data_IF_038666946779
#
_entry.id   IF_038666946779
#
_cell.length_a   1.000
_cell.length_b   1.000
_cell.length_c   1.000
_cell.angle_alpha   90.00
_cell.angle_beta   90.00
_cell.angle_gamma   90.00
#
_symmetry.space_group_name_H-M   'P 1'
#
loop_
_entity.id
_entity.type
_entity.pdbx_description
1 polymer ?
#
# COMPACT_ATOMS: atom_id res chain seq x y z
N UNK A 1 -6.74 -20.02 -9.61
CA UNK A 1 -6.09 -19.28 -8.19
C UNK A 1 -5.16 -19.96 -7.70
N UNK A 2 -4.60 -19.60 -7.17
CA UNK A 2 -3.27 -20.06 -6.22
C UNK A 2 -3.17 -20.39 -4.59
N UNK A 3 -3.31 -21.50 -3.74
CA UNK A 3 -3.96 -21.40 -2.33
C UNK A 3 -2.89 -21.72 -1.79
N UNK A 4 -2.50 -21.27 -0.57
CA UNK A 4 -1.21 -21.89 0.11
C UNK A 4 -2.24 -22.23 1.52
N UNK A 5 -2.16 -23.43 1.92
CA UNK A 5 -2.83 -23.95 3.29
C UNK A 5 -1.61 -24.15 4.14
N UNK A 6 -1.64 -23.89 5.31
CA UNK A 6 -0.88 -24.36 6.55
C UNK A 6 -1.92 -24.81 7.44
N UNK A 7 -1.85 -25.95 7.79
CA UNK A 7 -2.97 -26.49 9.46
C UNK A 7 -2.34 -26.59 10.64
N UNK A 8 -3.04 -25.75 11.50
CA UNK A 8 -2.76 -25.35 12.68
C UNK A 8 -3.53 -25.51 13.77
N UNK A 9 -3.94 -26.41 14.20
CA UNK A 9 -4.91 -26.90 15.20
C UNK A 9 -4.86 -26.14 16.61
N UNK A 10 -3.96 -25.89 16.97
CA UNK A 10 -3.58 -25.07 18.34
C UNK A 10 -4.39 -24.09 18.90
N UNK A 11 -5.30 -23.74 18.06
CA UNK A 11 -6.35 -22.65 18.65
C UNK A 11 -7.66 -22.60 17.21
N UNK A 12 -9.20 -22.53 17.92
CA UNK A 12 -10.13 -22.51 16.98
C UNK A 12 -10.02 -21.40 15.94
N UNK A 13 -9.14 -20.86 15.22
CA UNK A 13 -9.25 -20.05 14.39
C UNK A 13 -8.34 -20.51 13.75
N UNK A 14 -8.94 -19.61 11.85
CA UNK A 14 -8.07 -19.40 11.00
C UNK A 14 -7.83 -18.16 10.79
N UNK A 15 -6.53 -17.60 9.74
CA UNK A 15 -6.67 -16.64 9.32
C UNK A 15 -6.30 -16.84 7.88
N UNK A 16 -7.12 -16.01 6.76
CA UNK A 16 -7.44 -15.89 5.74
C UNK A 16 -6.13 -14.41 5.32
N UNK A 17 -5.69 -14.79 4.08
CA UNK A 17 -5.15 -13.35 3.59
C UNK A 17 -5.19 -13.62 1.59
N UNK A 18 -5.51 -12.86 1.17
CA UNK A 18 -5.62 -12.70 -0.20
C UNK A 18 -4.31 -11.48 -0.93
N UNK A 19 -3.50 -11.83 -1.06
CA UNK A 19 -2.74 -10.75 -1.81
C UNK A 19 -2.88 -10.97 -3.52
N UNK A 20 -3.20 -10.03 -4.08
CA UNK A 20 -3.02 -9.52 -5.51
C UNK A 20 -1.81 -8.35 -6.15
N UNK A 21 -1.32 -9.37 -6.74
CA UNK A 21 -0.09 -8.72 -7.69
C UNK A 21 0.10 -7.41 -8.63
N UNK A 22 -0.34 -6.66 -7.87
CA UNK A 22 -0.46 -5.22 -8.27
C UNK A 22 -0.40 -4.33 -6.84
N UNK A 23 0.09 -3.16 -7.07
CA UNK A 23 0.25 -2.11 -6.26
C UNK A 23 0.44 -1.05 -7.08
N UNK A 24 0.87 0.53 -6.37
CA UNK A 24 1.39 1.89 -7.05
C UNK A 24 2.11 1.76 -8.33
N UNK A 25 3.15 1.12 -8.29
CA UNK A 25 3.89 0.79 -9.63
C UNK A 25 3.22 0.40 -11.01
N UNK A 26 1.88 -0.39 -10.99
CA UNK A 26 1.55 -0.92 -12.44
C UNK A 26 0.43 -0.24 -12.80
N UNK A 27 0.54 1.35 -12.05
CA UNK A 27 -0.15 2.32 -12.39
C UNK A 27 0.50 3.32 -13.54
N UNK A 28 -0.49 4.25 -13.88
CA UNK A 28 -0.11 4.74 -15.10
C UNK A 28 -0.41 6.09 -14.81
N UNK A 29 0.40 7.02 -15.25
CA UNK A 29 -0.15 8.87 -14.68
C UNK A 29 -1.50 9.07 -15.92
N UNK A 30 -2.07 10.48 -14.99
CA UNK A 30 -3.50 10.37 -14.87
C UNK A 30 -4.34 9.60 -14.09
N UNK A 31 -4.18 8.46 -13.55
CA UNK A 31 -4.76 7.46 -12.66
C UNK A 31 -3.88 6.52 -11.67
N UNK A 32 -2.90 7.33 -11.13
CA UNK A 32 -2.16 7.09 -10.11
C UNK A 32 -2.97 7.29 -8.62
N UNK A 33 -2.49 6.57 -7.84
CA UNK A 33 -3.42 6.13 -6.42
C UNK A 33 -4.68 5.08 -6.72
N UNK A 34 -5.02 4.81 -7.63
CA UNK A 34 -5.95 3.86 -8.45
C UNK A 34 -5.60 1.98 -7.94
N UNK A 35 -4.56 1.33 -7.53
CA UNK A 35 -4.56 0.48 -6.48
C UNK A 35 -4.98 1.06 -5.03
N UNK A 36 -4.55 2.07 -4.90
CA UNK A 36 -5.23 2.51 -3.03
C UNK A 36 -6.77 2.58 -3.37
N UNK A 37 -7.81 3.16 -4.13
CA UNK A 37 -9.21 2.81 -4.29
C UNK A 37 -9.67 1.83 -3.57
N UNK A 38 -8.95 0.58 -4.45
CA UNK A 38 -9.13 -0.86 -3.94
C UNK A 38 -9.35 -1.05 -2.61
N UNK A 39 -8.97 -0.63 -1.67
CA UNK A 39 -8.21 -0.85 -0.13
C UNK A 39 -9.85 -0.21 0.12
N UNK A 40 -10.18 1.46 -0.45
CA UNK A 40 -11.35 1.30 0.14
C UNK A 40 -12.77 0.73 -0.40
N UNK A 41 -12.31 0.22 -1.74
CA UNK A 41 -13.64 -0.02 -2.26
C UNK A 41 -14.02 -1.92 -1.49
N UNK A 42 -12.96 -2.40 -0.74
CA UNK A 42 -12.90 -3.75 -0.86
C UNK A 42 -13.90 -4.47 0.10
N UNK A 43 -15.05 -3.25 1.15
CA UNK A 43 -15.70 -3.54 1.55
C UNK A 43 -17.24 -3.48 1.20
N UNK A 44 -17.18 -2.77 0.07
CA UNK A 44 -18.13 -1.97 -0.14
C UNK A 44 -19.19 -2.96 -0.84
N UNK A 45 -18.81 -4.51 -0.95
CA UNK A 45 -20.25 -5.40 -1.32
C UNK A 45 -20.45 -5.73 -3.05
N UNK A 46 -21.09 -6.24 -2.95
CA UNK A 46 -21.56 -6.77 -4.32
C UNK A 46 -23.19 -6.38 -4.83
N UNK A 47 -23.45 -6.95 -6.22
CA UNK A 47 -24.81 -6.58 -6.51
C UNK A 47 -25.59 -7.60 -5.45
N UNK A 48 -25.63 -8.18 -4.71
CA UNK A 48 -26.32 -8.91 -3.72
C UNK A 48 -26.08 -8.82 -2.25
N UNK A 49 -24.74 -7.93 -1.78
CA UNK A 49 -24.65 -7.77 -0.48
C UNK A 49 -24.59 -6.14 -0.30
N UNK A 50 -24.40 -5.43 0.37
CA UNK A 50 -24.59 -4.05 0.47
C UNK A 50 -25.45 -3.09 -0.08
N UNK A 51 -26.46 -3.78 -0.29
CA UNK A 51 -27.63 -2.96 -1.20
C UNK A 51 -29.39 -2.87 -0.75
N UNK A 52 -29.70 -2.51 -1.01
CA UNK A 52 -31.38 -2.56 -0.79
C UNK A 52 -32.42 -2.64 -1.97
N UNK A 53 -31.50 -2.06 -3.27
CA UNK A 53 -31.76 -2.10 -4.55
C UNK A 53 -31.11 -2.06 -5.65
N UNK A 54 -30.59 -2.92 -6.02
CA UNK A 54 -28.96 -3.18 -6.92
C UNK A 54 -29.66 -2.34 -7.77
N UNK A 55 -30.54 -2.66 -8.78
CA UNK A 55 -30.64 -2.12 -10.18
C UNK A 55 -31.46 -0.45 -10.10
N UNK A 56 -31.90 -0.06 -8.91
CA UNK A 56 -31.94 1.20 -8.64
C UNK A 56 -30.64 2.11 -8.40
N UNK A 57 -29.76 1.39 -7.72
CA UNK A 57 -28.93 1.89 -7.19
C UNK A 57 -27.65 2.24 -8.26
N UNK A 58 -27.58 0.93 -9.17
CA UNK A 58 -27.15 1.16 -10.70
C UNK A 58 -27.40 1.97 -11.60
N UNK A 59 -28.43 2.62 -11.46
CA UNK A 59 -28.99 3.11 -12.90
C UNK A 59 -28.92 4.37 -11.92
N UNK A 60 -28.82 5.04 -10.88
CA UNK A 60 -28.22 6.12 -10.36
C UNK A 60 -26.77 6.50 -10.61
N UNK A 61 -25.70 5.50 -9.87
CA UNK A 61 -24.16 5.29 -10.51
C UNK A 61 -23.71 5.24 -11.99
N UNK A 62 -24.86 4.89 -12.76
CA UNK A 62 -24.38 5.37 -14.39
C UNK A 62 -24.86 6.52 -14.20
N UNK A 63 -25.90 7.09 -14.13
CA UNK A 63 -25.73 8.54 -14.26
C UNK A 63 -24.99 9.34 -13.55
N UNK A 64 -24.55 9.24 -11.93
CA UNK A 64 -23.23 10.03 -11.55
C UNK A 64 -21.91 9.50 -12.62
N UNK A 65 -21.78 8.92 -13.20
CA UNK A 65 -20.55 8.85 -14.25
C UNK A 65 -20.32 9.57 -15.20
N UNK A 66 -21.86 9.09 -16.22
CA UNK A 66 -21.72 10.16 -17.07
C UNK A 66 -21.73 11.92 -16.56
N UNK A 67 -22.64 12.32 -15.60
CA UNK A 67 -21.86 13.35 -15.01
C UNK A 67 -20.83 14.13 -14.45
N UNK A 68 -20.02 12.53 -14.01
CA UNK A 68 -18.93 12.67 -13.32
C UNK A 68 -17.78 13.19 -14.62
N UNK A 69 -18.37 12.71 -15.85
CA UNK A 69 -17.28 12.77 -17.31
C UNK A 69 -17.72 14.42 -17.44
N UNK A 70 -18.94 14.84 -17.49
CA UNK A 70 -19.28 16.02 -17.91
C UNK A 70 -18.31 17.11 -17.00
N UNK A 71 -18.26 17.01 -15.97
CA UNK A 71 -17.57 17.59 -14.55
C UNK A 71 -15.71 17.56 -14.96
N UNK A 72 -15.82 16.77 -15.58
CA UNK A 72 -14.36 16.55 -15.77
C UNK A 72 -13.80 17.52 -17.14
N UNK A 73 -14.96 17.37 -18.20
CA UNK A 73 -14.91 17.62 -19.26
C UNK A 73 -14.95 19.55 -19.32
N UNK A 74 -15.39 20.00 -18.26
CA UNK A 74 -15.77 21.78 -17.75
C UNK A 74 -13.78 22.07 -17.00
N UNK A 75 -13.54 21.01 -15.77
CA UNK A 75 -12.53 21.28 -15.18
C UNK A 75 -11.60 21.33 -16.58
N UNK A 76 -11.32 20.70 -17.14
CA UNK A 76 -10.24 20.37 -18.48
C UNK A 76 -10.30 21.94 -19.11
N UNK A 77 -11.27 22.89 -18.95
CA UNK A 77 -11.21 24.07 -19.78
C UNK A 77 -10.57 25.03 -19.08
N UNK A 78 -10.24 24.56 -17.70
CA UNK A 78 -9.57 26.05 -17.26
C UNK A 78 -10.31 26.87 -16.86
N UNK A 79 -9.80 28.18 -17.19
CA UNK A 79 -10.11 29.57 -16.87
C UNK A 79 -11.14 29.47 -18.05
N UNK A 80 -11.60 28.84 -18.82
CA UNK A 80 -12.47 29.06 -19.92
C UNK A 80 -13.94 28.19 -19.26
N UNK A 81 -13.62 27.34 -18.36
CA UNK A 81 -15.18 26.52 -17.81
C UNK A 81 -16.08 27.61 -17.57
N UNK A 82 -16.93 27.15 -18.06
CA UNK A 82 -18.26 27.83 -17.20
C UNK A 82 -18.74 27.59 -15.93
N UNK A 83 -19.00 28.46 -15.34
CA UNK A 83 -19.18 28.20 -14.04
C UNK A 83 -20.76 28.14 -13.30
N UNK A 84 -21.29 28.86 -13.79
CA UNK A 84 -22.60 28.75 -13.99
C UNK A 84 -23.45 26.93 -14.48
N UNK A 85 -22.62 26.62 -15.75
CA UNK A 85 -23.08 24.88 -15.58
C UNK A 85 -22.42 24.18 -14.79
N UNK A 86 -20.87 24.53 -13.72
CA UNK A 86 -20.37 23.71 -13.46
C UNK A 86 -21.12 23.31 -11.92
N UNK A 87 -21.33 25.05 -11.32
CA UNK A 87 -22.66 24.92 -10.73
C UNK A 87 -23.46 24.07 -10.37
N UNK A 88 -24.22 23.71 -11.02
CA UNK A 88 -24.80 22.97 -11.88
C UNK A 88 -25.08 21.91 -12.39
N UNK A 89 -24.05 21.04 -12.52
CA UNK A 89 -24.11 19.82 -12.50
C UNK A 89 -23.08 19.10 -11.26
N UNK A 90 -22.39 20.17 -10.57
CA UNK A 90 -22.01 19.64 -8.93
C UNK A 90 -22.97 19.71 -8.04
N UNK A 91 -24.04 20.44 -8.09
CA UNK A 91 -25.01 20.31 -7.78
C UNK A 91 -26.19 18.77 -7.79
N UNK A 92 -26.30 18.71 -9.19
CA UNK A 92 -26.96 17.43 -9.99
C UNK A 92 -26.15 16.22 -9.17
N UNK A 93 -25.10 16.63 -9.24
CA UNK A 93 -24.13 15.35 -8.66
C UNK A 93 -24.14 14.98 -7.43
N UNK A 94 -24.34 15.72 -6.45
CA UNK A 94 -24.69 15.59 -5.34
C UNK A 94 -25.91 15.63 -4.64
N UNK A 95 -26.85 15.44 -5.60
CA UNK A 95 -28.44 15.33 -5.36
C UNK A 95 -28.14 13.65 -5.85
N UNK A 96 -28.03 13.33 -7.01
CA UNK A 96 -27.65 12.06 -7.49
C UNK A 96 -26.80 11.12 -6.28
N UNK A 97 -25.70 11.66 -5.18
CA UNK A 97 -24.83 10.49 -4.61
C UNK A 97 -26.06 10.46 -3.20
N UNK A 98 -26.66 11.20 -2.96
CA UNK A 98 -27.89 11.66 -1.57
C UNK A 98 -28.50 10.54 -1.94
N UNK A 99 -29.50 10.32 -3.38
CA UNK A 99 -30.07 9.56 -3.81
C UNK A 99 -29.56 8.25 -3.87
N UNK A 100 -28.67 8.08 -4.46
CA UNK A 100 -28.07 6.51 -4.29
C UNK A 100 -27.68 6.00 -2.88
N UNK A 101 -27.04 6.79 -2.02
CA UNK A 101 -27.06 6.27 -0.09
C UNK A 101 -28.13 5.76 0.17
N UNK A 102 -29.40 6.10 -0.35
CA UNK A 102 -30.59 5.87 0.27
C UNK A 102 -30.92 3.85 0.10
N UNK A 103 -30.08 3.34 -1.00
CA UNK A 103 -29.95 1.88 -1.40
C UNK A 103 -28.34 1.14 -1.50
N UNK A 104 -27.33 2.30 -1.00
CA UNK A 104 -26.44 1.44 -0.34
C UNK A 104 -26.94 1.01 0.75
N UNK A 105 -26.02 0.13 1.43
CA UNK A 105 -25.30 -0.45 2.76
C UNK A 105 -24.03 -0.92 3.01
N UNK A 106 -22.88 0.26 2.53
CA UNK A 106 -21.89 -0.06 2.51
C UNK A 106 -21.23 -0.40 3.76
N UNK A 107 -21.38 -0.73 4.96
CA UNK A 107 -21.33 -1.73 6.08
C UNK A 107 -22.06 -3.13 6.44
N UNK A 108 -22.70 -3.35 5.45
CA UNK A 108 -23.35 -4.39 5.43
C UNK A 108 -22.23 -5.72 5.49
N UNK A 109 -21.06 -5.33 4.60
CA UNK A 109 -20.00 -6.56 4.54
C UNK A 109 -19.44 -6.60 5.67
N UNK A 110 -19.08 -5.64 6.45
CA UNK A 110 -18.16 -5.71 6.99
C UNK A 110 -19.16 -5.98 8.65
N UNK A 111 -20.29 -5.50 8.80
CA UNK A 111 -21.38 -6.07 9.78
C UNK A 111 -21.31 -7.68 9.41
N UNK A 112 -21.45 -8.02 8.91
CA UNK A 112 -21.70 -10.12 8.79
C UNK A 112 -20.20 -10.36 9.37
N UNK A 113 -19.00 -10.03 8.96
CA UNK A 113 -17.68 -10.46 9.85
C UNK A 113 -17.80 -9.72 11.13
N UNK A 114 -17.99 -8.84 11.48
CA UNK A 114 -17.99 -8.60 12.78
C UNK A 114 -18.82 -9.46 13.47
N UNK A 115 -20.29 -9.63 13.08
CA UNK A 115 -21.13 -10.56 13.50
C UNK A 115 -20.76 -12.22 13.69
N UNK A 116 -19.98 -12.53 13.10
CA UNK A 116 -19.67 -13.76 13.07
C UNK A 116 -18.02 -13.64 13.56
N UNK A 117 -17.80 -12.80 14.51
CA UNK A 117 -16.43 -13.10 15.16
C UNK A 117 -15.05 -12.94 14.27
N UNK A 118 -14.87 -12.17 13.40
CA UNK A 118 -14.23 -11.39 12.48
C UNK A 118 -12.84 -10.79 13.63
N UNK A 119 -12.21 -10.88 13.31
CA UNK A 119 -10.98 -9.92 14.40
C UNK A 119 -9.80 -9.66 12.89
N UNK A 120 -9.35 -8.18 13.48
CA UNK A 120 -8.31 -7.68 12.19
C UNK A 120 -8.88 -7.82 10.58
N UNK A 121 -9.77 -7.64 10.45
CA UNK A 121 -10.13 -7.09 8.74
C UNK A 121 -9.56 -5.71 8.83
N UNK A 122 -8.90 -6.29 7.40
CA UNK A 122 -8.25 -4.99 7.20
C UNK A 122 -7.78 -5.60 5.00
N UNK A 123 -7.11 -3.96 4.99
CA UNK A 123 -6.52 -4.23 3.86
C UNK A 123 -5.61 -3.55 3.71
N UNK A 124 -4.72 -3.25 2.77
CA UNK A 124 -3.56 -2.67 2.37
C UNK A 124 -3.40 -2.34 1.37
N UNK A 125 -2.32 -1.17 0.67
CA UNK A 125 -1.86 -1.07 -0.61
C UNK A 125 -0.45 -0.95 -0.65
N UNK A 126 0.04 -1.41 -1.37
CA UNK A 126 1.94 -0.93 -0.91
C UNK A 126 2.44 -0.32 -3.14
N UNK A 127 3.09 -0.48 -3.32
CA UNK A 127 4.18 0.20 -4.40
C UNK A 127 3.83 -1.53 -5.27
N UNK A 128 3.54 -2.94 -4.66
CA UNK A 128 3.64 -3.75 -5.16
C UNK A 128 2.72 -4.96 -5.20
N UNK A 129 1.77 -4.44 -4.40
CA UNK A 129 0.74 -5.53 -3.52
C UNK A 129 -0.32 -4.68 -3.48
N UNK A 130 -1.60 -5.34 -3.39
CA UNK A 130 -2.94 -4.79 -2.78
C UNK A 130 -3.32 -6.24 -1.98
N UNK A 131 -3.68 -5.86 -0.49
CA UNK A 131 -3.90 -7.41 -0.05
C UNK A 131 -5.14 -7.18 1.02
N UNK A 132 -5.43 -8.06 1.36
CA UNK A 132 -7.02 -8.25 2.35
C UNK A 132 -7.28 -9.57 2.97
N UNK A 133 -6.86 -9.29 4.84
CA UNK A 133 -7.18 -10.24 5.38
C UNK A 133 -7.92 -10.01 6.81
N UNK A 134 -8.14 -11.16 7.46
CA UNK A 134 -8.56 -11.09 8.61
C UNK A 134 -8.54 -12.60 8.83
N UNK A 135 -8.96 -12.85 10.34
CA UNK A 135 -9.36 -14.07 11.29
C UNK A 135 -10.47 -14.23 11.44
N UNK A 136 -11.12 -16.01 11.77
CA UNK A 136 -12.38 -15.62 12.21
C UNK A 136 -12.41 -17.48 12.71
N UNK A 137 -13.06 -17.40 13.15
CA UNK A 137 -13.71 -18.70 13.97
C UNK A 137 -13.47 -19.91 13.00
N UNK A 138 -12.92 -21.43 13.33
CA UNK A 138 -12.81 -22.46 12.05
C UNK A 138 -14.06 -22.61 11.58
N UNK A 139 -14.97 -22.70 12.24
CA UNK A 139 -16.50 -23.30 11.76
C UNK A 139 -16.75 -21.95 10.62
N UNK A 140 -16.15 -21.15 10.45
CA UNK A 140 -16.26 -20.02 9.52
C UNK A 140 -15.80 -20.31 8.10
N UNK A 141 -14.94 -21.15 7.87
CA UNK A 141 -14.35 -21.14 6.46
C UNK A 141 -15.03 -21.23 5.35
N UNK A 142 -16.02 -21.67 5.59
CA UNK A 142 -17.26 -21.79 4.46
C UNK A 142 -17.72 -19.87 3.90
N UNK A 143 -17.92 -19.74 5.00
CA UNK A 143 -18.09 -18.15 5.55
C UNK A 143 -17.66 -17.02 4.45
N UNK A 144 -16.19 -17.49 4.62
CA UNK A 144 -14.78 -16.20 4.26
C UNK A 144 -14.82 -16.89 3.16
N UNK A 145 -14.97 -18.09 2.07
CA UNK A 145 -14.92 -18.75 0.91
C UNK A 145 -16.22 -17.79 0.26
N UNK A 146 -17.21 -17.77 0.48
CA UNK A 146 -18.69 -17.11 -0.03
C UNK A 146 -18.03 -16.03 -0.11
N UNK A 147 -17.71 -14.79 1.05
CA UNK A 147 -17.55 -13.43 1.51
C UNK A 147 -16.38 -13.23 -0.08
N UNK A 148 -15.69 -13.80 0.30
CA UNK A 148 -14.01 -13.27 -0.38
C UNK A 148 -14.29 -13.56 -1.99
N UNK A 149 -14.81 -14.95 -2.36
CA UNK A 149 -14.73 -15.22 -4.03
C UNK A 149 -15.48 -14.62 -4.45
N UNK A 150 -16.72 -13.92 -3.81
CA UNK A 150 -17.90 -13.14 -4.56
C UNK A 150 -17.19 -11.50 -4.44
N UNK A 151 -16.11 -10.74 -3.58
CA UNK A 151 -15.83 -9.42 -3.60
C UNK A 151 -15.06 -9.51 -4.93
N UNK A 152 -14.13 -10.76 -5.31
CA UNK A 152 -13.77 -11.15 -6.24
C UNK A 152 -14.01 -11.19 -7.76
N UNK A 153 -15.51 -11.98 -8.09
CA UNK A 153 -16.42 -12.16 -9.08
C UNK A 153 -17.12 -10.90 -9.46
N UNK A 154 -17.85 -10.35 -8.41
CA UNK A 154 -18.61 -9.86 -8.49
C UNK A 154 -18.72 -8.23 -7.78
N UNK A 155 -18.06 -7.50 -7.36
CA UNK A 155 -17.54 -6.14 -6.42
C UNK A 155 -18.44 -5.17 -7.18
N UNK A 156 -19.13 -4.49 -6.32
CA UNK A 156 -19.92 -3.53 -6.89
C UNK A 156 -18.82 -2.18 -6.27
N UNK A 157 -18.43 -0.90 -7.07
CA UNK A 157 -17.96 0.02 -6.93
C UNK A 157 -18.78 1.04 -6.00
N UNK A 158 -20.11 0.94 -5.10
CA UNK A 158 -20.48 1.76 -4.71
C UNK A 158 -20.33 2.86 -3.46
N UNK A 159 -20.80 3.90 -3.60
CA UNK A 159 -20.10 4.88 -3.08
C UNK A 159 -18.90 5.55 -3.21
N UNK A 160 -17.79 4.89 -4.38
CA UNK A 160 -16.79 5.28 -4.98
C UNK A 160 -16.57 6.70 -4.78
N UNK A 161 -17.09 8.06 -5.74
CA UNK A 161 -17.12 9.14 -5.21
C UNK A 161 -16.96 9.57 -3.91
N UNK A 162 -17.77 9.32 -2.41
CA UNK A 162 -17.77 9.33 -1.35
C UNK A 162 -16.25 9.17 -0.91
N UNK A 163 -16.08 7.72 -0.94
CA UNK A 163 -14.47 7.22 -1.09
C UNK A 163 -13.61 7.99 -1.66
N UNK A 164 -13.72 8.61 -2.44
CA UNK A 164 -12.73 9.27 -3.27
C UNK A 164 -12.37 10.65 -2.05
N UNK A 165 -13.38 10.96 -1.69
CA UNK A 165 -13.34 11.95 -0.48
C UNK A 165 -12.45 11.76 0.14
N UNK A 166 -13.08 10.06 1.11
CA UNK A 166 -12.13 9.94 1.67
C UNK A 166 -10.40 10.14 1.66
N UNK A 167 -10.06 9.54 0.40
CA UNK A 167 -8.50 9.35 0.28
C UNK A 167 -8.30 10.90 0.09
N UNK A 168 -8.95 11.78 -0.35
CA UNK A 168 -8.32 12.87 -0.75
C UNK A 168 -8.22 13.89 0.46
N UNK A 169 -8.92 13.88 1.52
CA UNK A 169 -8.63 13.80 3.15
C UNK A 169 -7.80 13.00 3.63
N UNK A 170 -7.58 11.90 3.53
CA UNK A 170 -5.93 10.89 3.65
C UNK A 170 -4.95 11.83 2.91
N UNK A 171 -4.37 11.66 1.64
CA UNK A 171 -3.79 12.41 1.54
C UNK A 171 -3.44 13.63 2.23
N UNK A 172 -4.55 14.73 2.31
CA UNK A 172 -4.35 16.14 2.70
C UNK A 172 -3.92 15.43 4.16
N UNK A 173 -4.30 15.04 4.83
CA UNK A 173 -3.64 14.36 6.82
C UNK A 173 -2.20 14.00 6.50
N UNK A 174 -1.80 12.66 5.53
CA UNK A 174 -0.80 11.47 5.47
C UNK A 174 0.34 12.25 4.72
N UNK A 175 0.13 13.13 3.70
CA UNK A 175 1.25 13.57 3.25
C UNK A 175 1.29 15.53 2.90
N UNK A 176 0.08 15.97 2.38
CA UNK A 176 0.41 17.56 2.37
C UNK A 176 0.63 18.36 3.43
N UNK A 177 -0.35 17.85 4.79
CA UNK A 177 0.13 18.55 6.49
C UNK A 177 0.88 17.87 6.76
N UNK A 178 2.00 16.87 6.25
CA UNK A 178 2.69 16.07 7.05
C UNK A 178 4.29 16.96 6.12
N UNK A 179 4.62 17.06 6.98
CA UNK A 179 7.17 18.23 6.99
C UNK A 179 7.31 17.06 6.35
N UNK A 180 6.99 15.81 6.85
CA UNK A 180 8.07 14.44 6.72
C UNK A 180 7.34 13.69 5.39
N UNK A 181 6.17 13.68 5.39
CA UNK A 181 5.18 13.15 4.72
C UNK A 181 5.88 13.71 2.77
N UNK A 182 5.68 14.81 2.85
CA UNK A 182 6.07 15.94 1.75
C UNK A 182 7.52 15.52 1.26
N UNK A 183 8.74 15.63 2.39
CA UNK A 183 9.91 15.15 2.19
C UNK A 183 9.78 14.14 1.31
N UNK A 184 9.21 12.79 1.89
CA UNK A 184 9.36 11.72 1.70
C UNK A 184 9.37 11.43 0.30
N UNK A 185 7.82 12.03 0.09
CA UNK A 185 7.33 12.17 -1.43
C UNK A 185 8.23 12.81 -2.35
N UNK A 186 8.82 13.85 -2.09
CA UNK A 186 9.84 14.95 -2.74
C UNK A 186 11.25 13.93 -2.86
N UNK A 187 11.45 13.23 -2.07
CA UNK A 187 12.90 12.26 -2.20
C UNK A 187 12.36 11.05 -3.20
N UNK A 188 11.09 10.29 -2.68
CA UNK A 188 11.00 9.12 -4.05
C UNK A 188 10.65 9.75 -5.13
N UNK A 189 10.21 10.76 -5.73
CA UNK A 189 10.44 11.71 -7.13
C UNK A 189 11.65 12.09 -7.46
N UNK A 190 12.45 12.53 -6.57
CA UNK A 190 13.56 12.82 -6.85
C UNK A 190 14.72 11.65 -7.16
N UNK A 191 14.39 10.61 -6.80
CA UNK A 191 15.05 8.94 -6.63
C UNK A 191 14.91 8.45 -8.09
N UNK A 192 13.18 8.66 -8.53
CA UNK A 192 13.13 7.68 -9.44
C UNK A 192 12.63 8.83 -10.84
N UNK A 193 13.38 9.13 -11.69
CA UNK A 193 13.31 9.70 -13.12
C UNK A 193 12.67 9.28 -14.08
N UNK A 194 12.47 7.20 -14.17
CA UNK A 194 11.04 6.34 -14.91
C UNK A 194 10.53 5.43 -14.37
N UNK A 195 11.02 4.98 -13.23
CA UNK A 195 10.49 4.08 -13.09
C UNK A 195 9.38 4.26 -12.26
N UNK A 196 8.06 3.68 -12.19
CA UNK A 196 7.14 3.99 -11.37
C UNK A 196 6.61 4.07 -9.91
N UNK A 197 8.04 3.36 -9.00
CA UNK A 197 8.26 3.84 -7.83
C UNK A 197 8.36 5.16 -7.26
N UNK A 198 9.05 5.99 -8.52
CA UNK A 198 8.52 7.47 -8.18
C UNK A 198 7.10 8.08 -7.86
N UNK A 199 6.23 7.07 -7.75
CA UNK A 199 4.99 7.83 -7.58
C UNK A 199 4.68 7.57 -6.28
N UNK A 200 3.90 8.14 -5.55
CA UNK A 200 3.41 8.56 -4.12
C UNK A 200 1.98 6.97 -4.16
N UNK A 201 2.04 6.00 -2.98
CA UNK A 201 1.15 5.25 -3.33
C UNK A 201 -0.57 5.31 -3.17
N UNK A 202 -0.59 6.65 -2.45
CA UNK A 202 -1.90 6.98 -2.73
C UNK A 202 -2.37 8.38 -3.95
N UNK A 203 -1.59 8.32 -4.39
CA UNK A 203 -1.95 8.90 -5.99
C UNK A 203 -1.75 10.20 -6.08
N UNK A 204 -0.96 11.25 -7.03
CA UNK A 204 -1.58 12.70 -7.18
C UNK A 204 -3.37 12.70 -6.63
N UNK A 205 -2.97 14.05 -5.95
CA UNK A 205 -4.14 14.91 -5.38
C UNK A 205 -4.99 15.28 -7.34
N UNK A 206 -4.21 15.43 -7.83
CA UNK A 206 -5.12 15.77 -9.59
C UNK A 206 -5.49 14.77 -10.07
N UNK A 207 -5.03 13.37 -10.01
CA UNK A 207 -5.49 11.92 -10.70
C UNK A 207 -6.46 11.52 -9.83
N UNK A 208 -6.45 11.66 -8.17
CA UNK A 208 -7.61 11.26 -7.58
C UNK A 208 -8.86 12.01 -7.43
N UNK A 209 -8.59 13.50 -8.05
CA UNK A 209 -9.92 14.12 -7.57
C UNK A 209 -10.37 13.56 -9.65
N UNK A 210 -9.75 13.72 -10.21
CA UNK A 210 -10.03 13.12 -12.14
C UNK A 210 -10.48 11.26 -12.42
N UNK A 211 -10.05 10.55 -11.51
CA UNK A 211 -10.28 9.13 -11.86
C UNK A 211 -11.59 8.87 -11.57
N UNK A 212 -12.32 8.04 -12.66
CA UNK A 212 -13.56 7.37 -12.72
C UNK A 212 -13.85 6.37 -12.17
N UNK A 213 -14.98 5.95 -12.13
CA UNK A 213 -15.84 4.21 -11.40
C UNK A 213 -15.21 3.64 -12.81
N UNK A 214 -14.80 4.05 -14.04
CA UNK A 214 -15.32 3.23 -15.20
C UNK A 214 -13.37 2.96 -15.05
N UNK A 215 -12.76 3.54 -14.93
CA UNK A 215 -11.01 3.53 -15.27
C UNK A 215 -10.84 2.08 -13.77
N UNK A 216 -11.51 2.79 -12.40
CA UNK A 216 -11.14 1.83 -11.43
C UNK A 216 -11.87 0.53 -12.34
N UNK A 217 -12.96 0.43 -12.50
CA UNK A 217 -13.70 -0.89 -13.03
C UNK A 217 -12.55 -1.74 -13.96
N UNK A 218 -11.69 -0.97 -15.37
CA UNK A 218 -10.78 -1.38 -15.63
C UNK A 218 -9.63 -1.93 -15.05
N UNK A 219 -8.98 -1.13 -14.02
CA UNK A 219 -8.39 -1.55 -13.64
C UNK A 219 -8.41 -2.87 -12.68
N UNK A 220 -9.28 -3.33 -11.80
CA UNK A 220 -9.73 -4.07 -11.38
C UNK A 220 -9.86 -5.17 -12.66
N UNK A 221 -10.68 -5.32 -13.40
CA UNK A 221 -10.63 -6.50 -14.66
C UNK A 221 -8.92 -6.66 -15.15
N UNK A 222 -8.02 -5.48 -15.45
CA UNK A 222 -6.92 -6.31 -16.10
C UNK A 222 -6.17 -6.61 -14.72
N UNK A 223 -6.09 -6.51 -12.95
CA UNK A 223 -5.25 -7.18 -12.35
C UNK A 223 -5.72 -8.22 -11.39
N UNK A 224 -7.00 -8.09 -10.88
CA UNK A 224 -7.81 -9.05 -10.04
C UNK A 224 -8.55 -10.27 -11.11
N UNK A 225 -7.37 -10.58 -11.09
CA UNK A 225 -7.52 -12.34 -12.24
C UNK A 225 -6.66 -13.31 -11.12
N UNK A 226 -7.24 -14.28 -11.39
CA UNK A 226 -7.13 -15.45 -11.13
C UNK A 226 -5.60 -16.18 -10.57
N UNK A 227 -4.80 -15.61 -12.02
CA UNK A 227 -3.73 -15.69 -12.27
C UNK A 227 -2.75 -15.25 -11.52
N UNK A 228 -2.98 -13.66 -11.29
CA UNK A 228 -2.34 -12.77 -10.37
C UNK A 228 -3.05 -12.62 -8.92
N UNK A 229 -3.26 -13.45 -8.59
CA UNK A 229 -3.74 -13.86 -7.34
C UNK A 229 -3.50 -14.99 -6.40
N UNK A 230 -3.23 -14.72 -4.82
CA UNK A 230 -2.67 -15.81 -4.09
C UNK A 230 -3.21 -15.67 -2.57
N UNK A 231 -4.65 -16.43 -2.56
CA UNK A 231 -5.01 -17.41 -0.94
C UNK A 231 -3.92 -17.63 -0.27
N UNK A 232 -3.58 -17.29 1.27
CA UNK A 232 -2.85 -17.85 2.55
C UNK A 232 -3.81 -18.29 3.49
N UNK A 233 -4.33 -19.20 3.84
CA UNK A 233 -4.99 -19.19 4.76
C UNK A 233 -4.13 -20.61 6.31
N UNK A 234 -4.15 -20.10 7.20
CA UNK A 234 -3.10 -20.81 8.02
C UNK A 234 -3.81 -20.93 9.48
N UNK A 235 -4.20 -21.99 10.07
CA UNK A 235 -4.68 -22.43 11.07
C UNK A 235 -5.54 -23.40 11.27
N UNK A 236 -6.78 -23.83 12.58
CA UNK A 236 -7.43 -24.94 12.52
C UNK A 236 -8.78 -25.06 11.33
N UNK A 237 -7.68 -25.61 10.13
CA UNK A 237 -8.42 -26.04 8.90
C UNK A 237 -8.17 -26.84 8.35
N UNK A 238 -8.80 -28.19 7.53
CA UNK A 238 -8.53 -29.46 7.29
C UNK A 238 -8.59 -28.58 5.73
N UNK A 239 -6.89 -29.47 5.25
CA UNK A 239 -6.75 -28.47 3.78
C UNK A 239 -7.76 -29.17 2.52
N UNK A 240 -7.89 -30.89 3.08
CA UNK A 240 -9.18 -31.44 1.76
C UNK A 240 -10.23 -30.55 1.23
N UNK A 241 -10.93 -29.79 2.72
CA UNK A 241 -12.10 -29.13 2.75
C UNK A 241 -11.67 -27.67 2.27
N UNK A 242 -10.88 -27.19 2.42
CA UNK A 242 -10.26 -25.80 2.02
C UNK A 242 -10.17 -26.21 0.78
N UNK A 243 -9.39 -27.07 -0.31
CA UNK A 243 -9.71 -27.14 -1.20
C UNK A 243 -10.66 -27.29 -2.66
N UNK A 244 -11.87 -28.33 -1.72
CA UNK A 244 -12.77 -28.39 -2.27
C UNK A 244 -13.58 -27.15 -2.12
N UNK A 245 -13.40 -26.55 -0.91
CA UNK A 245 -14.05 -24.79 -1.40
C UNK A 245 -13.32 -24.15 -1.73
N UNK A 246 -11.94 -23.62 -2.11
CA UNK A 246 -11.71 -23.12 -3.31
C UNK A 246 -12.55 -23.17 -4.82
N UNK A 247 -12.50 -24.64 -4.88
CA UNK A 247 -12.73 -24.98 -6.15
C UNK A 247 -14.15 -24.42 -6.60
N UNK A 248 -15.55 -24.53 -5.37
CA UNK A 248 -16.55 -24.42 -5.60
C UNK A 248 -16.35 -22.85 -5.71
N UNK A 249 -15.78 -22.16 -4.67
CA UNK A 249 -16.05 -20.48 -5.06
C UNK A 249 -15.19 -19.87 -5.75
N UNK A 250 -13.95 -20.12 -5.36
CA UNK A 250 -12.90 -19.43 -6.81
C UNK A 250 -12.97 -19.61 -7.73
N UNK A 251 -13.24 -21.05 -7.91
CA UNK A 251 -13.63 -21.96 -9.11
C UNK A 251 -14.45 -21.08 -10.25
N UNK A 252 -15.21 -20.33 -10.14
CA UNK A 252 -16.30 -19.30 -10.44
C UNK A 252 -15.51 -18.31 -11.54
N UNK A 253 -14.62 -17.64 -10.69
CA UNK A 253 -14.43 -16.56 -11.41
C UNK A 253 -13.50 -17.31 -12.89
N UNK A 254 -13.51 -16.01 -13.82
CA UNK A 254 -12.96 -16.24 -15.27
C UNK A 254 -11.60 -16.33 -15.19
N UNK A 255 -11.05 -17.36 -16.10
CA UNK A 255 -9.87 -17.66 -16.30
C UNK A 255 -9.21 -16.11 -17.19
N UNK A 256 -8.27 -15.32 -16.75
CA UNK A 256 -7.81 -14.27 -17.64
C UNK A 256 -6.22 -14.74 -18.09
N UNK A 257 -5.38 -14.09 -18.80
CA UNK A 257 -4.07 -13.56 -19.20
C UNK A 257 -3.62 -13.06 -17.90
N UNK A 258 -2.47 -13.29 -17.53
CA UNK A 258 -1.40 -12.53 -16.51
C UNK A 258 -1.21 -10.99 -16.88
N UNK A 259 -1.90 -10.28 -16.12
CA UNK A 259 -2.17 -8.71 -16.48
C UNK A 259 -0.23 -7.76 -16.87
N UNK A 260 -0.27 -7.20 -17.48
CA UNK A 260 1.09 -6.93 -18.11
C UNK A 260 2.04 -5.99 -16.82
N UNK A 261 3.13 -6.31 -16.86
CA UNK A 261 4.37 -5.78 -15.67
C UNK A 261 5.00 -4.29 -16.44
N UNK A 262 5.84 -3.85 -15.22
CA UNK A 262 6.43 -3.12 -15.62
C UNK A 262 7.61 -3.38 -15.98
N UNK A 263 7.82 -2.69 -17.31
CA UNK A 263 9.28 -3.27 -17.86
C UNK A 263 10.13 -2.17 -17.76
N UNK A 264 9.36 -0.47 -17.17
CA UNK A 264 10.41 0.50 -17.08
C UNK A 264 11.59 0.27 -16.39
N UNK A 265 13.00 0.30 -16.62
CA UNK A 265 14.09 -0.28 -15.58
C UNK A 265 14.00 1.90 -15.38
N UNK A 266 14.77 1.98 -14.36
CA UNK A 266 15.55 3.03 -13.55
C UNK A 266 16.66 3.69 -14.44
N UNK A 267 16.93 4.39 -14.82
CA UNK A 267 18.17 4.51 -15.44
C UNK A 267 19.36 5.02 -14.39
N UNK A 268 20.63 4.76 -14.47
CA UNK A 268 21.64 4.32 -13.53
C UNK A 268 21.78 6.09 -13.40
N UNK A 269 21.70 5.95 -11.83
CA UNK A 269 21.79 7.57 -11.25
C UNK A 269 23.40 8.19 -12.05
N UNK A 270 23.49 9.43 -12.10
CA UNK A 270 24.97 9.89 -12.90
C UNK A 270 25.42 10.65 -11.51
N UNK A 271 24.85 11.42 -10.54
CA UNK A 271 25.48 11.85 -9.52
C UNK A 271 24.57 11.84 -8.20
N UNK A 272 25.07 12.27 -6.83
CA UNK A 272 24.10 13.11 -5.70
C UNK A 272 22.77 14.06 -6.34
N UNK A 273 21.89 13.85 -6.18
CA UNK A 273 20.47 14.44 -6.23
C UNK A 273 20.08 14.99 -4.41
N UNK A 274 19.92 16.23 -4.43
CA UNK A 274 19.45 16.98 -3.17
C UNK A 274 18.52 18.20 -3.03
N UNK A 275 17.31 17.98 -2.46
CA UNK A 275 16.39 18.75 -2.19
C UNK A 275 16.52 19.62 -1.00
N UNK A 276 16.15 20.31 -0.10
CA UNK A 276 15.78 20.99 0.82
C UNK A 276 14.45 21.74 0.98
N UNK A 277 13.60 21.27 1.80
CA UNK A 277 12.26 22.11 2.18
C UNK A 277 12.76 22.67 3.49
N UNK A 278 12.20 23.79 3.47
CA UNK A 278 12.50 24.92 4.79
C UNK A 278 10.85 25.67 5.21
N UNK A 279 10.59 24.70 6.53
CA UNK A 279 9.39 25.11 7.38
C UNK A 279 10.18 24.95 9.01
N UNK A 280 8.70 25.43 9.30
CA UNK A 280 8.63 25.70 11.01
C UNK A 280 8.80 24.44 11.70
N UNK A 281 9.52 22.99 11.27
CA UNK A 281 9.25 21.74 12.02
C UNK A 281 10.30 21.64 12.63
N UNK A 282 10.57 19.94 13.72
CA UNK A 282 11.34 19.63 13.79
C UNK A 282 12.47 19.27 12.74
N UNK A 283 13.58 19.56 12.71
CA UNK A 283 14.47 18.98 11.47
C UNK A 283 14.40 17.15 11.64
N UNK A 284 14.47 17.12 10.14
CA UNK A 284 14.56 15.90 9.67
C UNK A 284 15.68 15.67 8.63
N UNK A 285 16.23 14.65 8.83
CA UNK A 285 16.90 14.34 6.82
C UNK A 285 16.73 12.86 6.58
N UNK A 286 16.55 12.52 5.33
CA UNK A 286 16.31 11.23 4.95
C UNK A 286 17.69 11.09 3.75
N UNK A 287 18.53 9.99 3.60
CA UNK A 287 19.37 9.62 2.38
C UNK A 287 18.79 8.26 2.14
N UNK A 288 18.52 8.19 0.77
CA UNK A 288 18.79 7.09 -0.54
C UNK A 288 19.71 6.82 -1.02
N UNK A 289 19.65 4.92 -1.12
CA UNK A 289 20.78 4.95 -2.10
C UNK A 289 19.64 3.52 -3.04
N UNK A 290 19.98 3.74 -4.43
CA UNK A 290 19.42 2.93 -4.95
C UNK A 290 20.32 1.26 -4.43
N UNK A 291 19.04 0.08 -4.20
CA UNK A 291 19.83 -0.80 -4.28
C UNK A 291 18.57 -2.04 -5.09
N UNK A 292 19.44 -3.11 -5.35
CA UNK A 292 18.47 -4.09 -6.22
C UNK A 292 17.36 -4.67 -5.61
N UNK A 293 16.74 -5.44 -6.19
CA UNK A 293 14.75 -5.94 -6.07
C UNK A 293 15.46 -7.21 -5.14
N UNK A 294 14.37 -7.61 -4.52
CA UNK A 294 14.50 -8.27 -3.29
C UNK A 294 15.09 -10.27 -3.98
N UNK A 295 15.21 -10.54 -4.79
CA UNK A 295 15.51 -11.75 -4.85
C UNK A 295 17.21 -11.66 -5.79
N UNK A 296 17.74 -10.74 -5.32
CA UNK A 296 18.93 -10.12 -5.41
C UNK A 296 19.86 -10.75 -4.60
N UNK A 297 21.19 -11.54 -4.76
CA UNK A 297 21.79 -11.51 -3.73
C UNK A 297 22.32 -10.84 -2.56
N UNK A 298 22.53 -9.69 -3.08
CA UNK A 298 23.07 -8.79 -1.96
C UNK A 298 21.65 -7.92 -1.55
N UNK A 299 20.37 -8.21 -1.62
CA UNK A 299 19.08 -7.69 -0.57
C UNK A 299 19.81 -8.48 0.75
N UNK A 300 20.30 -9.98 0.77
CA UNK A 300 20.82 -10.52 2.71
C UNK A 300 21.48 -9.40 2.97
N UNK A 301 22.48 -9.01 1.89
CA UNK A 301 23.54 -8.00 2.64
C UNK A 301 23.25 -6.44 3.24
N UNK A 302 22.00 -6.11 2.55
CA UNK A 302 21.31 -4.72 2.95
C UNK A 302 20.61 -5.24 4.17
N UNK A 303 19.97 -6.27 4.46
CA UNK A 303 19.88 -6.44 5.49
C UNK A 303 20.45 -6.69 6.91
N UNK A 304 21.76 -7.15 6.87
CA UNK A 304 22.82 -7.32 7.30
C UNK A 304 23.45 -5.73 8.01
N UNK A 305 23.34 -4.86 6.78
CA UNK A 305 23.85 -3.58 6.74
C UNK A 305 23.47 -2.90 8.05
N UNK A 306 22.23 -2.63 7.81
CA UNK A 306 20.43 -2.36 8.38
C UNK A 306 21.10 -2.54 9.92
N UNK A 307 21.21 -4.47 10.28
CA UNK A 307 21.75 -4.78 11.71
C UNK A 307 22.78 -4.18 12.48
N UNK A 308 23.75 -4.16 11.38
CA UNK A 308 24.98 -3.14 12.18
C UNK A 308 24.62 -2.23 12.34
N UNK A 309 24.37 -1.27 11.20
CA UNK A 309 24.14 0.61 11.55
C UNK A 309 23.34 1.34 12.34
N UNK A 310 22.06 0.59 11.87
CA UNK A 310 20.34 1.36 12.78
C UNK A 310 19.76 0.24 13.49
N UNK A 311 20.25 -1.30 13.42
CA UNK A 311 18.63 -2.17 14.28
C UNK A 311 19.55 -2.11 15.74
N UNK A 312 18.47 -1.44 16.64
CA UNK A 312 18.22 -1.43 18.31
C UNK A 312 19.36 -0.16 18.85
N UNK A 313 19.26 -0.82 20.43
CA UNK A 313 20.54 0.24 21.14
C UNK A 313 21.91 -0.03 20.63
N UNK A 314 22.10 -1.26 20.60
CA UNK A 314 23.55 -1.80 19.93
C UNK A 314 24.09 -1.70 18.86
N UNK A 315 22.97 -0.68 17.79
CA UNK A 315 24.19 -0.47 16.44
C UNK A 315 24.60 0.88 16.58
N UNK A 316 25.74 1.04 15.22
CA UNK A 316 26.56 1.82 14.88
C UNK A 316 25.94 3.15 14.87
N UNK A 317 24.97 4.00 14.64
CA UNK A 317 24.24 4.69 14.45
C UNK A 317 23.63 5.42 15.79
N UNK A 318 23.37 4.33 16.70
CA UNK A 318 22.51 5.37 17.78
C UNK A 318 23.81 4.89 19.07
N UNK A 319 24.84 4.51 18.84
CA UNK A 319 25.77 4.27 19.62
C UNK A 319 26.65 5.30 19.44
N UNK A 320 26.75 5.92 18.29
CA UNK A 320 27.51 7.66 18.00
C UNK A 320 26.48 8.53 17.96
N UNK A 321 25.42 8.63 17.63
CA UNK A 321 24.29 9.73 17.17
C UNK A 321 23.74 9.94 18.36
N UNK A 322 23.37 9.20 19.18
CA UNK A 322 22.51 8.96 20.21
C UNK A 322 22.93 9.09 21.67
N UNK A 323 23.73 7.99 21.41
CA UNK A 323 24.24 7.80 23.12
C UNK A 323 25.53 8.38 23.37
N UNK A 324 26.47 8.64 22.44
CA UNK A 324 28.02 9.08 22.85
C UNK A 324 28.07 10.48 22.59
N UNK A 325 27.54 11.05 21.29
CA UNK A 325 27.74 12.38 20.80
C UNK A 325 26.18 13.07 21.15
N UNK A 326 25.43 12.59 21.29
CA UNK A 326 24.31 12.93 21.76
C UNK A 326 23.44 13.57 20.55
N UNK A 327 23.55 13.79 19.48
CA UNK A 327 22.85 14.91 18.25
C UNK A 327 22.26 14.54 17.54
N UNK A 328 21.70 13.27 17.63
CA UNK A 328 19.93 12.88 17.03
C UNK A 328 19.53 11.79 18.56
N UNK A 329 18.03 12.63 18.06
CA UNK A 329 16.86 11.60 18.96
C UNK A 329 16.79 10.47 18.69
N UNK A 330 17.02 10.12 17.17
CA UNK A 330 16.48 8.95 16.44
C UNK A 330 17.34 8.93 15.18
N UNK A 331 18.44 7.65 14.92
CA UNK A 331 18.65 7.79 13.79
C UNK A 331 18.21 5.94 13.52
N UNK A 332 18.61 5.60 12.27
CA UNK A 332 17.87 4.48 11.82
C UNK A 332 18.10 4.30 9.78
N UNK A 333 17.65 3.36 9.53
CA UNK A 333 18.00 2.47 8.29
C UNK A 333 16.47 1.94 7.85
N UNK A 334 15.87 1.97 6.69
CA UNK A 334 14.90 1.22 5.75
C UNK A 334 15.94 0.05 4.64
N UNK A 335 15.80 -1.21 4.76
CA UNK A 335 16.10 -1.42 3.99
C UNK A 335 15.14 -1.67 2.56
N UNK A 336 14.29 -1.04 2.40
CA UNK A 336 13.01 -1.23 1.16
C UNK A 336 12.23 -0.24 1.12
N UNK A 337 12.30 0.61 0.19
CA UNK A 337 11.06 2.13 -0.33
C UNK A 337 11.41 2.05 -1.61
N UNK A 338 10.07 2.60 -2.22
CA UNK A 338 8.90 2.31 -1.71
C UNK A 338 8.09 1.22 -1.82
N UNK A 339 8.87 -0.07 -2.32
CA UNK A 339 8.58 -1.79 -2.29
C UNK A 339 9.74 -2.78 -2.87
N UNK A 340 9.63 -3.91 -2.90
CA UNK A 340 10.85 -4.74 -2.81
C UNK A 340 10.94 -5.43 -3.82
N UNK A 341 9.59 -5.13 -4.82
CA UNK A 341 9.75 -6.62 -6.07
C UNK A 341 10.53 -5.98 -7.34
N UNK A 342 11.12 -4.63 -7.35
CA UNK A 342 11.95 -4.38 -8.21
C UNK A 342 13.01 -3.40 -7.79
N UNK A 343 14.26 -3.32 -8.56
CA UNK A 343 15.05 -2.25 -7.83
C UNK A 343 14.74 -1.01 -7.12
N UNK A 344 14.96 -0.79 -5.88
CA UNK A 344 14.41 -0.08 -4.83
C UNK A 344 15.33 0.62 -4.43
N UNK A 345 15.06 1.61 -2.90
CA UNK A 345 16.04 2.13 -2.02
C UNK A 345 16.35 1.77 -1.14
N UNK A 346 17.22 1.97 -0.45
CA UNK A 346 17.96 1.33 1.19
C UNK A 346 18.19 3.15 1.73
N UNK A 347 17.29 3.49 2.51
CA UNK A 347 17.42 5.10 3.29
C UNK A 347 17.52 4.90 4.63
N UNK A 348 18.57 6.10 4.91
CA UNK A 348 18.77 6.74 6.15
C UNK A 348 17.82 7.70 6.91
N UNK A 349 18.01 7.82 7.89
CA UNK A 349 17.18 9.13 8.58
C UNK A 349 17.90 9.45 9.77
N UNK A 350 17.43 10.63 10.34
CA UNK A 350 17.74 10.93 11.49
C UNK A 350 17.03 12.14 11.66
N UNK A 351 16.72 12.24 12.86
CA UNK A 351 16.39 13.60 13.88
C UNK A 351 17.44 14.05 14.74
N UNK A 352 17.77 15.04 14.49
CA UNK A 352 18.94 16.10 14.94
C UNK A 352 17.74 16.47 16.49
N UNK A 353 19.26 16.22 17.24
CA UNK A 353 18.30 16.77 19.06
C UNK A 353 18.60 18.18 19.06
N UNK A 354 17.75 18.63 19.80
CA UNK A 354 17.95 20.84 19.93
C UNK A 354 19.37 21.14 19.79
N UNK A 355 19.57 22.21 19.10
CA UNK A 355 20.97 22.57 19.17
C UNK A 355 21.92 22.19 17.74
N UNK A 356 21.68 21.29 17.24
CA UNK A 356 22.33 20.20 16.16
C UNK A 356 21.41 20.05 15.35
N UNK A 357 22.14 20.35 13.72
CA UNK A 357 21.49 20.60 12.29
C UNK A 357 22.07 19.04 11.60
N UNK A 358 20.70 19.28 10.43
CA UNK A 358 20.72 18.08 9.59
C UNK A 358 21.87 17.72 8.76
N UNK A 359 22.93 18.94 8.65
CA UNK A 359 24.13 19.03 8.20
C UNK A 359 25.19 17.87 9.01
N UNK A 360 25.28 17.93 10.13
CA UNK A 360 25.92 17.16 11.26
C UNK A 360 25.56 15.95 11.26
N UNK A 361 24.31 15.86 11.22
CA UNK A 361 23.71 13.96 11.40
C UNK A 361 24.06 13.48 10.14
N UNK A 362 24.01 14.24 9.26
CA UNK A 362 24.77 13.72 7.43
C UNK A 362 25.81 13.27 7.85
N UNK A 363 26.82 14.33 8.04
CA UNK A 363 27.96 13.94 8.10
C UNK A 363 28.26 12.50 8.81
N UNK A 364 27.99 12.68 10.14
CA UNK A 364 28.00 11.50 10.81
C UNK A 364 27.62 9.67 10.42
N UNK A 365 26.26 10.11 9.92
CA UNK A 365 25.66 9.04 8.85
C UNK A 365 26.32 8.68 7.85
N UNK A 366 27.06 9.80 6.83
CA UNK A 366 27.99 9.53 5.67
C UNK A 366 29.51 8.74 6.30
N UNK A 367 29.99 9.26 7.51
CA UNK A 367 31.28 8.42 8.63
C UNK A 367 31.16 7.33 8.51
N UNK A 368 29.91 6.42 9.57
CA UNK A 368 29.47 5.21 9.71
C UNK A 368 29.11 4.17 8.56
N UNK A 369 29.00 5.30 7.31
CA UNK A 369 28.73 3.97 5.99
C UNK A 369 29.85 3.98 5.39
N UNK A 370 31.24 4.97 5.30
CA UNK A 370 32.47 5.26 5.09
C UNK A 370 33.32 3.92 5.96
N UNK A 371 33.19 4.19 7.08
CA UNK A 371 33.57 2.91 8.02
C UNK A 371 33.02 1.73 7.60
N UNK A 372 32.13 1.18 7.15
CA UNK A 372 31.26 0.02 6.91
C UNK A 372 32.10 -0.77 5.61
N UNK A 373 32.61 0.49 4.54
CA UNK A 373 33.20 0.80 3.31
C UNK A 373 34.31 0.23 3.03
N UNK A 374 35.05 0.89 4.18
CA UNK A 374 36.71 1.03 4.62
C UNK A 374 37.43 -0.32 5.57
N UNK A 375 36.09 -0.53 6.55
CA UNK A 375 36.55 -1.25 7.74
C UNK A 375 35.70 -2.97 7.51
N UNK A 376 36.57 -3.77 8.18
CA UNK A 376 36.08 -5.47 8.11
C UNK A 376 34.77 -4.86 9.30
N UNK A 377 33.89 -5.36 8.95
CA UNK A 377 32.62 -5.50 10.67
C UNK A 377 33.49 -7.08 11.42
N UNK A 378 33.34 -6.76 12.52
CA UNK A 378 33.94 -7.55 13.72
C UNK A 378 33.23 -8.56 13.17
N UNK A 379 33.70 -10.28 13.98
CA UNK A 379 33.21 -11.14 14.23
C UNK A 379 31.74 -11.11 15.32
N UNK A 380 32.00 -10.37 16.56
CA UNK A 380 30.88 -9.96 17.56
C UNK A 380 30.01 -9.61 16.60
N UNK A 381 30.13 -8.72 15.64
CA UNK A 381 29.04 -7.65 15.12
C UNK A 381 28.20 -8.59 14.00
N UNK A 382 29.12 -9.57 13.13
CA UNK A 382 28.22 -10.82 12.52
C UNK A 382 28.11 -11.69 13.18
N UNK A 383 28.23 -12.07 14.39
CA UNK A 383 27.67 -12.93 15.19
C UNK A 383 25.79 -12.62 15.37
N UNK A 384 26.16 -11.22 16.17
CA UNK A 384 24.64 -10.68 16.24
C UNK A 384 23.80 -10.58 15.04
N UNK A 385 24.24 -9.84 14.41
CA UNK A 385 23.39 -10.15 12.88
C UNK A 385 22.75 -11.53 12.14
N UNK A 386 23.98 -12.54 12.72
CA UNK A 386 23.12 -13.81 12.06
C UNK A 386 21.79 -14.49 13.28
N UNK A 387 22.27 -13.91 14.43
CA UNK A 387 21.14 -14.38 15.55
C UNK A 387 20.03 -13.36 15.16
N UNK A 388 20.16 -12.10 15.31
CA UNK A 388 19.39 -11.72 14.85
C UNK A 388 17.86 -11.92 13.51
N UNK A 389 18.86 -12.24 12.72
CA UNK A 389 18.28 -13.31 11.33
C UNK A 389 17.62 -14.45 12.09
N UNK A 390 18.14 -15.55 12.44
CA UNK A 390 17.54 -16.20 12.69
C UNK A 390 16.44 -15.94 13.87
N UNK A 391 16.84 -15.24 15.05
CA UNK A 391 15.02 -14.71 16.11
C UNK A 391 14.23 -14.59 15.14
N UNK A 392 14.56 -13.49 14.14
CA UNK A 392 13.47 -13.24 12.71
C UNK A 392 12.46 -14.28 12.28
N UNK A 393 13.18 -15.08 12.06
CA UNK A 393 12.52 -16.23 11.34
C UNK A 393 11.84 -17.58 12.50
N UNK A 394 12.62 -17.35 13.58
CA UNK A 394 11.92 -18.06 14.59
C UNK A 394 10.25 -17.27 15.39
N UNK A 395 10.80 -16.16 15.28
CA UNK A 395 9.40 -15.15 15.40
C UNK A 395 8.66 -15.52 14.59
N UNK A 396 8.76 -15.85 13.09
CA UNK A 396 7.67 -15.70 12.56
C UNK A 396 6.97 -17.28 12.26
N UNK A 397 7.72 -18.29 12.75
CA UNK A 397 6.83 -19.22 13.22
C UNK A 397 6.81 -19.53 14.69
N UNK A 398 6.65 -18.88 15.58
CA UNK A 398 6.14 -18.85 16.61
C UNK A 398 4.90 -17.95 17.12
N UNK A 399 4.16 -17.48 16.12
CA UNK A 399 3.08 -17.05 16.04
C UNK A 399 2.21 -17.83 15.16
#
# INVERSE_FOLDING_TARGET
MKFIILERHEAPVFSGYIYVNVGSADEVYGNTGIAHVFEHMAFKGTTTLGTKGYDEEKALMDKMDDLFDQLRAQWAKGNHADAEKLGELEAEFKQLQEEASQYSDGEEYTKILEQEGAVGVNAGTSADWTAYFYSLPSNRIELWMALESERFIDPVMREFFKEKDVIKEERRMRTESSPIGRLIEELQGLAYLAHPYGHPIIGHMSDINTTTRTEALQFFREYYTPSNMVAAIIGDVNADEVIQMAEKYFGRMPARSNPPRVETAEPKQLGERRLKIVEQTQPFIAIAYHKPEVRHPDNAVFGAITDILASGRTSRLYKKLIRDEKISISAGAFPGFPGDKYSNLFLFYSFPSQGHTNAKNEEMILAEIEILKTELVSEAELKKVKTLAKARIDSFASF
#
